data_IF_650637627809
#
_entry.id   IF_650637627809
#
_cell.length_a   1.000
_cell.length_b   1.000
_cell.length_c   1.000
_cell.angle_alpha   90.00
_cell.angle_beta   90.00
_cell.angle_gamma   90.00
#
_symmetry.space_group_name_H-M   'P 1'
#
loop_
_entity.id
_entity.type
_entity.pdbx_description
1 polymer ?
#
# COMPACT_ATOMS: atom_id res chain seq x y z
N UNK A 1 13.07 1.66 -23.99
CA UNK A 1 13.67 1.44 -22.99
C UNK A 1 12.44 1.97 -21.77
N UNK A 2 11.46 0.96 -21.51
CA UNK A 2 12.10 -0.23 -20.40
C UNK A 2 11.96 0.25 -19.20
N UNK A 3 10.82 -0.51 -18.17
CA UNK A 3 10.71 -0.95 -16.98
C UNK A 3 9.62 -1.07 -16.17
N UNK A 4 8.95 -2.12 -17.65
CA UNK A 4 8.08 -3.08 -16.80
C UNK A 4 8.65 -4.47 -17.57
N UNK A 5 9.30 -4.65 -16.97
CA UNK A 5 9.53 -6.15 -16.46
C UNK A 5 8.66 -6.90 -15.50
N UNK A 6 8.02 -8.20 -16.00
CA UNK A 6 6.24 -8.54 -15.98
C UNK A 6 6.71 -8.90 -13.99
N UNK A 7 6.37 -8.48 -13.46
CA UNK A 7 6.57 -8.84 -11.92
C UNK A 7 5.76 -10.25 -12.21
N UNK A 8 4.83 -10.29 -12.84
CA UNK A 8 4.30 -11.76 -12.69
C UNK A 8 5.88 -12.72 -13.27
N UNK A 9 6.71 -12.55 -14.12
CA UNK A 9 7.91 -13.60 -14.20
C UNK A 9 8.54 -13.67 -12.93
N UNK A 10 8.40 -12.97 -12.04
CA UNK A 10 9.06 -13.26 -10.97
C UNK A 10 8.68 -14.23 -10.01
N UNK A 11 9.15 -15.33 -9.27
CA UNK A 11 8.96 -15.95 -8.19
C UNK A 11 8.36 -14.92 -7.16
N UNK A 12 7.65 -15.48 -7.09
CA UNK A 12 6.53 -14.70 -5.80
C UNK A 12 7.14 -15.58 -4.57
N UNK A 13 8.11 -15.94 -3.80
CA UNK A 13 9.04 -16.51 -2.47
C UNK A 13 7.57 -16.02 -1.51
N UNK A 14 7.06 -14.90 -1.15
CA UNK A 14 5.95 -14.83 -0.10
C UNK A 14 4.79 -15.13 -0.21
N UNK A 15 4.34 -15.52 -1.55
CA UNK A 15 3.19 -16.27 -2.35
C UNK A 15 2.92 -18.07 -2.03
N UNK A 16 4.22 -18.68 -1.70
CA UNK A 16 4.56 -19.86 -1.23
C UNK A 16 4.18 -20.24 0.27
N UNK A 17 4.30 -19.20 0.89
CA UNK A 17 3.80 -19.26 2.55
C UNK A 17 4.85 -19.48 3.56
N UNK A 18 4.57 -19.35 4.70
CA UNK A 18 5.93 -19.85 5.31
C UNK A 18 7.14 -18.81 5.58
N UNK A 19 6.88 -17.96 5.35
CA UNK A 19 8.00 -16.59 5.26
C UNK A 19 7.19 -15.84 6.78
N UNK A 20 8.32 -15.71 7.54
CA UNK A 20 8.04 -14.54 8.62
C UNK A 20 7.72 -13.70 7.88
N UNK A 21 6.62 -13.22 8.98
CA UNK A 21 6.25 -11.52 9.09
C UNK A 21 7.29 -11.10 9.40
N UNK A 22 7.56 -9.35 8.31
CA UNK A 22 8.28 -8.21 8.65
C UNK A 22 8.61 -7.94 10.27
N UNK A 23 10.03 -8.13 10.52
CA UNK A 23 10.04 -7.43 12.03
C UNK A 23 9.91 -6.06 12.43
N UNK A 24 9.65 -5.29 13.21
CA UNK A 24 9.17 -3.87 13.54
C UNK A 24 10.81 -3.38 13.09
N UNK A 25 12.01 -3.70 13.01
CA UNK A 25 12.85 -2.73 12.71
C UNK A 25 13.02 -3.10 10.97
N UNK A 26 12.82 -4.13 10.54
CA UNK A 26 12.55 -4.23 8.90
C UNK A 26 11.64 -3.33 8.21
N UNK A 27 10.27 -3.14 9.44
CA UNK A 27 8.76 -2.52 8.74
C UNK A 27 9.27 -1.02 8.74
N UNK A 28 10.11 -0.39 9.81
CA UNK A 28 10.26 0.80 10.07
C UNK A 28 11.49 1.35 9.22
N UNK A 29 12.45 0.20 8.76
CA UNK A 29 13.44 0.52 7.67
C UNK A 29 13.19 1.18 6.37
N UNK A 30 12.04 0.20 6.07
CA UNK A 30 11.22 0.12 4.57
C UNK A 30 10.11 1.25 4.30
N UNK A 31 9.62 1.88 5.55
CA UNK A 31 9.18 2.69 5.74
C UNK A 31 9.65 4.29 5.97
N UNK A 32 10.99 4.20 5.89
CA UNK A 32 11.90 4.95 5.93
C UNK A 32 12.24 5.66 4.17
N UNK A 33 11.66 4.44 3.26
CA UNK A 33 11.72 4.59 1.98
C UNK A 33 10.52 5.20 1.16
N UNK A 34 9.20 5.27 1.56
CA UNK A 34 8.07 6.11 1.78
C UNK A 34 7.66 7.42 2.02
N UNK A 35 6.99 7.39 1.68
CA UNK A 35 6.16 8.69 2.23
C UNK A 35 5.65 9.08 3.69
N UNK A 36 6.13 9.60 4.21
CA UNK A 36 5.99 10.06 5.94
C UNK A 36 4.36 10.27 6.15
N UNK A 37 3.69 10.24 5.44
CA UNK A 37 2.16 10.20 5.96
C UNK A 37 1.57 8.60 5.77
N UNK A 38 2.98 7.44 5.40
CA UNK A 38 2.55 6.07 5.92
C UNK A 38 2.41 5.97 7.00
N UNK A 39 1.72 5.19 7.85
CA UNK A 39 1.87 4.59 9.32
C UNK A 39 1.66 3.17 9.20
N UNK A 40 2.68 2.51 10.01
CA UNK A 40 2.39 1.18 10.46
C UNK A 40 1.00 0.62 11.47
N UNK A 41 0.31 0.28 11.09
CA UNK A 41 -0.14 -0.36 12.51
C UNK A 41 -0.55 -1.70 12.76
N UNK A 42 -0.16 -1.84 14.28
CA UNK A 42 0.16 -3.38 14.65
C UNK A 42 0.98 -4.40 14.06
N UNK A 43 2.03 -3.49 13.50
CA UNK A 43 3.25 -4.18 12.22
C UNK A 43 2.33 -5.44 11.39
N UNK A 44 1.12 -4.89 11.31
CA UNK A 44 0.64 -5.96 10.35
C UNK A 44 0.29 -5.32 8.58
N UNK A 45 -0.47 -3.62 8.92
CA UNK A 45 -0.59 -3.08 8.00
C UNK A 45 -0.15 -1.88 7.62
N UNK A 46 -0.20 -1.43 6.38
CA UNK A 46 0.44 0.27 6.05
C UNK A 46 -1.40 1.05 6.04
N UNK A 47 -1.39 2.62 6.97
CA UNK A 47 -2.24 3.36 6.98
C UNK A 47 -2.05 4.11 6.21
N UNK A 48 -2.57 5.27 5.65
CA UNK A 48 -2.41 6.60 4.99
C UNK A 48 -3.71 7.10 5.30
N UNK A 49 -3.72 8.60 5.43
CA UNK A 49 -4.57 9.37 5.69
C UNK A 49 -4.71 10.42 4.64
N UNK A 50 -6.19 10.35 3.76
CA UNK A 50 -6.16 11.66 2.56
C UNK A 50 -7.80 12.38 3.47
N UNK A 51 -7.28 13.52 2.95
CA UNK A 51 -8.44 14.19 3.15
C UNK A 51 -9.10 15.20 2.31
N UNK A 52 -10.10 15.59 2.11
CA UNK A 52 -10.55 15.81 0.74
C UNK A 52 -11.72 17.16 1.42
N UNK A 53 -12.15 18.24 0.35
CA UNK A 53 -13.17 19.53 0.63
C UNK A 53 -14.46 18.80 0.27
N UNK A 54 -14.88 17.22 -0.03
CA UNK A 54 -15.92 17.17 -0.30
C UNK A 54 -15.65 15.40 -0.90
N UNK A 55 -16.83 14.74 -0.92
CA UNK A 55 -17.34 13.74 -0.84
C UNK A 55 -16.95 13.00 -2.36
N UNK A 56 -17.40 13.63 -3.21
CA UNK A 56 -16.94 13.54 -4.95
C UNK A 56 -15.62 13.93 -5.28
N UNK A 57 -14.62 14.53 -4.88
CA UNK A 57 -13.38 14.36 -4.67
C UNK A 57 -12.63 13.28 -4.23
N UNK A 58 -13.14 13.19 -2.64
CA UNK A 58 -12.85 11.75 -2.42
C UNK A 58 -12.99 10.26 -3.48
N UNK A 59 -14.27 10.13 -3.71
CA UNK A 59 -14.80 9.24 -4.64
C UNK A 59 -14.18 9.17 -5.77
N UNK A 60 -13.82 10.13 -6.55
CA UNK A 60 -12.83 10.28 -7.81
C UNK A 60 -11.08 10.13 -7.25
N UNK A 61 -10.75 10.47 -6.14
CA UNK A 61 -9.60 9.56 -6.20
C UNK A 61 -9.50 8.08 -5.92
N UNK A 62 -10.63 7.82 -5.15
CA UNK A 62 -10.71 5.96 -5.14
C UNK A 62 -10.73 5.46 -6.24
N UNK A 63 -11.85 6.15 -7.32
CA UNK A 63 -11.89 5.76 -8.64
C UNK A 63 -10.24 5.34 -9.11
N UNK A 64 -9.83 6.46 -9.73
CA UNK A 64 -8.49 6.77 -9.66
C UNK A 64 -7.60 5.50 -9.53
N UNK A 65 -7.67 5.19 -7.82
CA UNK A 65 -6.50 4.22 -7.49
C UNK A 65 -7.47 2.87 -7.71
N UNK A 66 -8.76 2.84 -7.78
CA UNK A 66 -9.73 1.47 -8.21
C UNK A 66 -8.81 1.38 -9.41
N UNK A 67 -8.37 2.00 -10.53
CA UNK A 67 -7.76 1.55 -12.09
C UNK A 67 -6.40 1.00 -11.86
N UNK A 68 -5.21 1.63 -10.76
CA UNK A 68 -4.43 1.17 -10.62
C UNK A 68 -3.85 0.12 -10.08
N UNK A 69 -4.85 -0.28 -8.95
CA UNK A 69 -4.90 -1.06 -7.75
C UNK A 69 -6.05 -2.48 -7.79
N UNK A 70 -5.46 -3.34 -8.19
CA UNK A 70 -6.61 -4.36 -8.21
C UNK A 70 -7.20 -4.98 -7.36
N UNK A 71 -6.07 -5.21 -5.46
CA UNK A 71 -6.36 -6.32 -5.29
C UNK A 71 -6.43 -5.78 -3.36
N UNK A 72 -6.48 -4.41 -2.94
CA UNK A 72 -6.61 -3.82 -1.94
C UNK A 72 -6.50 -2.09 -1.37
N UNK A 73 -7.77 -2.11 -0.90
CA UNK A 73 -7.40 -0.50 -0.45
C UNK A 73 -7.97 -0.38 0.83
N UNK A 74 -7.38 -0.04 1.67
CA UNK A 74 -7.77 0.26 3.11
C UNK A 74 -7.92 2.21 3.17
N UNK A 75 -9.26 1.93 3.06
CA UNK A 75 -9.65 3.67 3.02
C UNK A 75 -10.51 3.97 4.36
N UNK A 76 -9.15 4.28 5.26
CA UNK A 76 -10.14 5.44 6.21
C UNK A 76 -10.97 6.80 6.21
N UNK A 77 -12.31 6.19 5.67
CA UNK A 77 -12.87 7.78 5.50
C UNK A 77 -12.92 8.16 6.91
N UNK A 78 -12.62 9.41 7.18
CA UNK A 78 -12.72 10.23 8.25
C UNK A 78 -14.04 10.62 8.06
N UNK A 79 -14.83 10.68 9.03
CA UNK A 79 -16.40 11.49 9.12
C UNK A 79 -16.55 12.70 8.98
#
# INVERSE_FOLDING_TARGET
>A
MSFLDNLSDMECVPCKGGVPPLSEEESSAFLSQIHDDWEVVENHHLTRTWSFPDFASALEFTNQLGEYVSSRIIMLTSN
#
